data_IF_986878204972
#
_entry.id   IF_986878204972
#
_cell.length_a   1.000
_cell.length_b   1.000
_cell.length_c   1.000
_cell.angle_alpha   90.00
_cell.angle_beta   90.00
_cell.angle_gamma   90.00
#
_symmetry.space_group_name_H-M   'P 1'
#
loop_
_entity.id
_entity.type
_entity.pdbx_description
1 polymer ?
#
# COMPACT_ATOMS: atom_id res chain seq x y z
N UNK A 1 1.68 9.80 -1.70
CA UNK A 1 2.40 10.83 -2.32
C UNK A 1 2.42 12.39 -2.28
N UNK A 2 1.45 12.53 -2.89
CA UNK A 2 0.64 14.06 -3.19
C UNK A 2 0.41 14.57 -1.38
N UNK A 3 0.17 13.77 -0.61
CA UNK A 3 -0.60 14.32 0.82
C UNK A 3 1.09 15.03 1.67
N UNK A 4 1.94 14.09 1.19
CA UNK A 4 3.31 13.85 1.95
C UNK A 4 3.88 15.07 1.72
N UNK A 5 3.09 15.60 0.08
CA UNK A 5 4.13 16.98 -0.67
C UNK A 5 3.34 18.14 0.13
N UNK A 6 2.23 18.06 0.33
CA UNK A 6 1.19 19.10 1.13
C UNK A 6 1.36 19.47 2.68
N UNK A 7 1.77 18.25 3.59
CA UNK A 7 1.55 18.27 4.86
C UNK A 7 3.21 18.42 5.54
N UNK A 8 4.50 17.72 4.52
CA UNK A 8 5.65 17.75 5.07
C UNK A 8 6.62 18.49 4.35
N UNK A 9 6.28 19.58 3.63
CA UNK A 9 7.05 20.15 2.68
C UNK A 9 8.27 19.49 2.07
N UNK A 10 8.33 17.99 1.48
CA UNK A 10 8.90 17.33 1.14
C UNK A 10 9.17 17.77 -0.53
N UNK A 11 10.25 18.47 -0.96
CA UNK A 11 10.50 18.16 -3.08
C UNK A 11 10.19 17.69 -3.42
N UNK A 12 9.21 17.33 -3.98
CA UNK A 12 8.90 16.18 -5.59
C UNK A 12 9.16 16.93 -6.60
N UNK A 13 10.28 16.71 -7.03
CA UNK A 13 10.51 17.04 -8.28
C UNK A 13 9.84 16.54 -9.59
N UNK A 14 10.12 16.82 -10.74
CA UNK A 14 9.16 16.50 -11.57
C UNK A 14 9.01 15.29 -11.94
N UNK A 15 10.46 14.96 -11.81
CA UNK A 15 10.83 13.40 -12.15
C UNK A 15 10.29 12.25 -11.45
N UNK A 16 10.17 12.33 -10.22
CA UNK A 16 8.97 11.29 -9.05
C UNK A 16 7.47 11.47 -9.76
N UNK A 17 7.38 12.32 -10.15
CA UNK A 17 5.97 12.24 -10.54
C UNK A 17 5.42 11.65 -12.09
N UNK A 18 6.07 11.56 -13.03
CA UNK A 18 6.96 10.45 -14.11
C UNK A 18 6.58 9.30 -13.61
N UNK A 19 7.69 8.86 -12.74
CA UNK A 19 8.24 7.65 -11.96
C UNK A 19 6.96 7.22 -11.61
N UNK A 20 5.98 8.21 -10.58
CA UNK A 20 4.89 7.82 -10.11
C UNK A 20 3.43 6.86 -11.25
N UNK A 21 3.35 8.08 -12.22
CA UNK A 21 2.57 7.66 -13.16
C UNK A 21 3.02 6.29 -14.01
N UNK A 22 4.12 6.33 -14.14
CA UNK A 22 4.51 4.73 -14.86
C UNK A 22 4.39 3.59 -14.20
N UNK A 23 4.38 3.48 -12.86
CA UNK A 23 4.12 2.79 -11.41
C UNK A 23 2.70 2.51 -11.31
N UNK A 24 1.55 3.35 -11.64
CA UNK A 24 0.19 3.43 -11.84
C UNK A 24 -0.04 2.44 -12.76
N UNK A 25 0.62 2.98 -13.82
CA UNK A 25 0.02 2.22 -15.06
C UNK A 25 0.78 0.62 -14.99
N UNK A 26 2.20 0.23 -14.53
CA UNK A 26 2.34 -1.08 -14.50
C UNK A 26 1.92 -2.03 -13.63
N UNK A 27 1.24 -1.00 -12.24
CA UNK A 27 0.42 -1.60 -11.22
C UNK A 27 -1.03 -2.49 -12.11
N UNK A 28 -1.48 -1.30 -12.56
CA UNK A 28 -2.96 -1.57 -13.72
C UNK A 28 -2.52 -2.87 -14.48
N UNK A 29 -1.61 -2.64 -15.23
CA UNK A 29 -1.15 -3.34 -16.54
C UNK A 29 -1.06 -4.94 -15.98
N UNK A 30 -0.41 -4.90 -14.62
CA UNK A 30 0.12 -6.32 -13.97
C UNK A 30 -1.22 -6.81 -13.56
N UNK A 31 -2.24 -6.25 -12.56
CA UNK A 31 -3.53 -7.51 -12.19
C UNK A 31 -4.10 -6.64 -13.12
N UNK A 32 -4.60 -6.16 -14.29
CA UNK A 32 -5.81 -6.47 -14.91
C UNK A 32 -5.58 -7.43 -16.27
N UNK A 33 -3.96 -7.77 -16.29
CA UNK A 33 -3.72 -9.11 -17.25
C UNK A 33 -4.08 -8.00 -18.74
N UNK A 34 -4.64 -6.91 -19.21
CA UNK A 34 -4.71 -6.92 -20.76
C UNK A 34 -6.21 -6.81 -20.39
N UNK A 35 -7.30 -7.15 -19.61
CA UNK A 35 -8.76 -7.31 -20.25
C UNK A 35 -9.57 -6.53 -19.04
N UNK A 36 -9.61 -5.41 -19.45
CA UNK A 36 -10.56 -4.39 -18.79
C UNK A 36 -11.82 -4.57 -19.71
N UNK A 37 -12.53 -5.56 -19.31
CA UNK A 37 -13.78 -5.94 -18.86
C UNK A 37 -14.58 -4.88 -18.44
N UNK A 38 -14.64 -3.39 -19.12
CA UNK A 38 -15.41 -2.55 -18.65
C UNK A 38 -16.65 -2.33 -18.64
N UNK A 39 -16.93 -3.42 -19.06
CA UNK A 39 -18.64 -3.81 -19.03
C UNK A 39 -19.31 -4.43 -17.77
N UNK A 40 -18.39 -4.75 -17.06
CA UNK A 40 -18.45 -4.89 -15.44
C UNK A 40 -18.37 -4.22 -14.54
N UNK A 41 -17.23 -3.11 -14.93
CA UNK A 41 -16.73 -1.87 -14.07
C UNK A 41 -18.24 -1.47 -13.67
N UNK A 42 -18.72 -1.49 -12.46
CA UNK A 42 -19.56 -0.90 -11.45
C UNK A 42 -18.87 0.48 -11.08
N UNK A 43 -19.14 1.54 -11.79
CA UNK A 43 -19.15 2.80 -11.02
C UNK A 43 -19.12 2.86 -9.95
N UNK A 44 -19.68 2.69 -8.92
CA UNK A 44 -19.97 2.39 -7.61
C UNK A 44 -18.88 1.72 -6.85
N UNK A 45 -18.44 0.81 -7.34
CA UNK A 45 -17.15 0.19 -7.12
C UNK A 45 -16.06 0.52 -7.25
N UNK A 46 -15.82 1.79 -8.03
CA UNK A 46 -14.92 2.47 -8.77
C UNK A 46 -14.43 3.81 -7.53
N UNK A 47 -15.45 4.22 -7.42
CA UNK A 47 -16.08 5.44 -6.04
C UNK A 47 -15.38 4.70 -4.92
N UNK A 48 -16.23 3.55 -4.86
CA UNK A 48 -15.48 2.75 -3.08
C UNK A 48 -13.62 2.76 -3.15
N UNK A 49 -13.47 2.38 -4.03
CA UNK A 49 -12.24 1.98 -4.25
C UNK A 49 -10.92 2.89 -4.28
N UNK A 50 -11.67 3.74 -5.08
CA UNK A 50 -10.89 5.19 -5.18
C UNK A 50 -11.06 5.95 -3.38
N UNK A 51 -12.12 5.99 -3.10
CA UNK A 51 -12.51 6.37 -1.66
C UNK A 51 -11.38 5.89 -0.71
N UNK A 52 -11.62 4.53 -0.93
CA UNK A 52 -10.82 3.33 0.33
C UNK A 52 -9.30 3.53 -0.16
N UNK A 53 -9.07 3.43 -0.94
CA UNK A 53 -7.39 4.21 -1.60
C UNK A 53 -6.95 5.64 -0.71
N UNK A 54 -7.42 6.77 -0.60
CA UNK A 54 -7.72 7.62 -0.43
C UNK A 54 -7.83 8.21 1.50
N UNK A 55 -8.57 6.70 1.76
CA UNK A 55 -8.50 7.05 3.39
C UNK A 55 -6.94 6.43 3.50
N UNK A 56 -7.22 5.17 2.99
CA UNK A 56 -5.90 4.30 3.32
C UNK A 56 -4.22 5.20 3.43
N UNK A 57 -4.28 5.96 2.46
CA UNK A 57 -3.45 6.65 2.23
C UNK A 57 -2.93 7.72 3.23
N UNK A 58 -4.20 8.76 4.05
CA UNK A 58 -4.41 9.22 5.07
C UNK A 58 -4.40 8.47 6.40
N UNK A 59 -4.34 7.07 6.76
CA UNK A 59 -4.23 6.51 7.87
C UNK A 59 -3.05 6.37 7.81
N UNK A 60 -2.22 5.84 6.40
CA UNK A 60 -0.84 5.95 6.58
C UNK A 60 0.02 7.31 7.16
N UNK A 61 -0.71 8.74 6.42
CA UNK A 61 -0.12 10.00 7.13
C UNK A 61 0.03 10.51 8.57
N UNK A 62 -1.58 10.47 8.80
CA UNK A 62 -1.73 10.21 10.21
C UNK A 62 -0.89 9.57 11.22
N UNK A 63 -0.91 7.71 10.76
CA UNK A 63 0.34 7.14 11.31
C UNK A 63 1.37 7.56 11.47
N UNK A 64 2.34 7.76 10.35
CA UNK A 64 3.45 8.22 10.57
C UNK A 64 3.53 9.75 11.62
N UNK A 65 2.56 9.93 11.69
CA UNK A 65 2.49 11.78 12.31
C UNK A 65 2.44 11.68 13.80
N UNK A 66 1.89 10.31 14.23
CA UNK A 66 1.55 9.99 15.62
C UNK A 66 2.18 8.67 16.21
N UNK A 67 2.80 8.16 15.39
CA UNK A 67 4.28 7.06 15.65
C UNK A 67 5.22 7.97 16.04
N UNK A 68 5.40 9.13 15.83
CA UNK A 68 7.05 9.78 16.40
C UNK A 68 6.66 10.12 17.75
N UNK A 69 5.55 10.26 18.45
CA UNK A 69 5.25 11.07 19.63
C UNK A 69 4.76 9.62 20.64
N UNK A 70 4.50 8.71 19.96
CA UNK A 70 3.49 7.31 20.93
C UNK A 70 4.07 5.79 20.51
N UNK A 71 4.26 5.11 21.93
CA UNK A 71 4.42 3.57 21.29
C UNK A 71 3.32 2.99 20.29
N UNK A 72 4.05 2.07 19.46
CA UNK A 72 3.06 1.79 18.19
C UNK A 72 2.20 0.39 18.72
N UNK A 73 2.54 -0.10 19.96
CA UNK A 73 1.57 -0.95 20.45
C UNK A 73 0.45 -0.09 20.91
N UNK A 74 -0.11 0.99 21.43
CA UNK A 74 -0.93 1.89 21.87
C UNK A 74 -1.44 2.22 20.77
N UNK A 75 -0.82 2.55 19.87
CA UNK A 75 -1.44 3.14 18.50
C UNK A 75 -2.31 2.17 17.44
N UNK A 76 -1.82 0.76 17.91
CA UNK A 76 -2.41 -0.21 17.39
C UNK A 76 -3.94 -0.57 18.06
N UNK A 77 -3.54 -0.78 19.22
CA UNK A 77 -4.79 -0.86 20.42
C UNK A 77 -6.26 0.10 19.70
N UNK A 78 -5.81 1.33 19.79
CA UNK A 78 -7.06 2.57 19.12
C UNK A 78 -7.10 2.46 18.06
N UNK A 79 -6.20 1.95 17.21
CA UNK A 79 -6.82 1.49 15.69
C UNK A 79 -7.72 -0.04 15.54
N UNK A 80 -7.04 -0.87 16.08
CA UNK A 80 -8.13 -1.60 16.53
C UNK A 80 -9.56 -2.04 17.21
N UNK A 81 -9.26 -0.87 17.87
CA UNK A 81 -10.73 -0.81 18.91
C UNK A 81 -11.79 0.17 17.70
N UNK A 82 -11.38 0.76 17.28
CA UNK A 82 -12.37 1.98 16.20
C UNK A 82 -12.62 1.06 15.19
N UNK A 83 -11.32 0.08 14.21
CA UNK A 83 -12.03 -0.84 13.62
C UNK A 83 -12.94 -1.87 13.70
N UNK A 84 -12.81 -2.27 15.08
CA UNK A 84 -14.22 -3.20 15.44
C UNK A 84 -15.25 -2.78 15.56
N UNK A 85 -15.61 -1.41 16.23
CA UNK A 85 -16.81 -0.82 16.21
C UNK A 85 -16.93 -0.79 15.09
N UNK A 86 -16.13 0.21 13.97
CA UNK A 86 -17.02 0.52 12.66
C UNK A 86 -17.40 -0.93 11.82
N UNK A 87 -16.61 -1.85 12.11
CA UNK A 87 -17.04 -3.28 11.75
C UNK A 87 -18.16 -3.73 11.89
N UNK A 88 -18.49 -3.62 13.21
CA UNK A 88 -20.01 -4.19 13.84
C UNK A 88 -20.75 -3.45 13.61
N UNK A 89 -20.74 -2.08 13.32
CA UNK A 89 -21.78 -1.00 12.91
C UNK A 89 -22.13 -1.46 11.39
N UNK A 90 -21.27 -1.69 10.55
CA UNK A 90 -20.91 -2.29 9.27
C UNK A 90 -21.89 -3.35 8.92
N UNK A 91 -21.45 -4.70 10.29
CA UNK A 91 -22.32 -5.91 10.08
C UNK A 91 -23.87 -5.74 10.18
N UNK A 92 -23.84 -4.97 10.76
CA UNK A 92 -25.24 -4.57 11.28
C UNK A 92 -26.63 -4.21 9.90
N UNK A 93 -25.73 -3.88 8.53
CA UNK A 93 -25.92 -2.86 7.72
C UNK A 93 -26.09 -4.12 6.71
N UNK A 94 -25.44 -4.82 6.29
CA UNK A 94 -25.48 -6.05 5.57
C UNK A 94 -26.41 -7.05 6.30
N UNK A 95 -26.62 -7.53 5.32
CA UNK A 95 -28.04 -8.95 5.63
C UNK A 95 -28.15 -9.99 5.25
N UNK A 96 -26.19 -10.41 5.71
CA UNK A 96 -25.63 -11.80 5.26
C UNK A 96 -25.78 -12.93 6.34
N UNK A 97 -26.66 -13.83 6.21
CA UNK A 97 -26.90 -14.82 7.36
C UNK A 97 -25.58 -15.27 7.46
N UNK A 98 -25.26 -15.21 8.82
CA UNK A 98 -23.98 -15.88 9.63
C UNK A 98 -24.03 -17.22 9.28
N UNK A 99 -23.48 -18.27 8.71
CA UNK A 99 -22.83 -19.42 8.78
C UNK A 99 -21.90 -19.47 9.72
N UNK A 100 -22.36 -19.70 11.30
CA UNK A 100 -21.23 -20.38 12.03
C UNK A 100 -20.74 -21.70 11.62
N UNK A 101 -19.63 -22.02 11.24
CA UNK A 101 -18.68 -22.75 10.67
C UNK A 101 -17.43 -22.67 11.50
N UNK A 102 -16.98 -23.37 12.65
CA UNK A 102 -15.90 -23.63 13.63
C UNK A 102 -14.62 -23.05 12.26
N UNK A 103 -14.47 -24.17 11.45
CA UNK A 103 -13.27 -24.15 10.58
C UNK A 103 -13.46 -22.47 9.99
N UNK A 104 -14.40 -21.79 9.60
CA UNK A 104 -14.40 -20.56 9.39
C UNK A 104 -13.85 -19.54 10.51
N UNK A 105 -14.08 -19.45 11.77
CA UNK A 105 -13.62 -18.90 12.84
C UNK A 105 -11.92 -19.48 12.57
N UNK A 106 -12.11 -20.58 12.91
CA UNK A 106 -10.23 -20.74 13.01
C UNK A 106 -9.48 -20.22 12.09
N UNK A 107 -9.63 -20.59 10.84
CA UNK A 107 -9.24 -19.67 9.58
C UNK A 107 -9.10 -17.80 10.18
N UNK A 108 -10.28 -18.06 10.52
CA UNK A 108 -10.43 -15.91 10.76
C UNK A 108 -9.29 -15.74 12.03
N UNK A 109 -9.16 -16.16 13.14
CA UNK A 109 -8.25 -16.50 14.00
C UNK A 109 -6.84 -15.98 13.61
N UNK A 110 -6.24 -17.16 12.43
CA UNK A 110 -4.46 -16.96 11.99
C UNK A 110 -5.01 -16.09 11.65
N UNK A 111 -5.89 -15.52 10.50
CA UNK A 111 -5.80 -14.48 9.51
C UNK A 111 -5.81 -13.19 10.33
N UNK A 112 -6.42 -12.84 11.52
CA UNK A 112 -6.50 -11.46 12.54
C UNK A 112 -5.30 -11.57 13.17
N UNK A 113 -4.48 -12.64 13.60
CA UNK A 113 -3.64 -12.47 14.80
C UNK A 113 -2.17 -12.34 13.78
N UNK A 114 -1.84 -13.53 11.94
CA UNK A 114 -0.61 -13.56 11.80
C UNK A 114 -0.94 -12.01 10.51
N UNK A 115 -1.61 -11.90 9.62
CA UNK A 115 -2.04 -10.75 9.00
C UNK A 115 -2.10 -9.58 9.54
N UNK A 116 -2.97 -9.30 10.41
CA UNK A 116 -3.50 -8.22 11.01
C UNK A 116 -2.53 -7.56 12.16
N UNK A 117 -2.48 -8.55 13.31
CA UNK A 117 -1.75 -8.05 14.64
C UNK A 117 -0.23 -7.68 14.32
N UNK A 118 0.39 -9.51 13.66
CA UNK A 118 1.54 -9.17 13.60
C UNK A 118 1.65 -8.12 12.39
N UNK A 119 1.12 -8.41 11.31
CA UNK A 119 1.25 -7.27 10.25
C UNK A 119 1.55 -5.68 10.38
N UNK A 120 0.58 -5.27 11.49
CA UNK A 120 0.46 -3.93 11.92
C UNK A 120 1.63 -3.22 12.70
N UNK A 121 2.09 -3.98 13.81
CA UNK A 121 3.39 -4.08 14.34
C UNK A 121 4.40 -4.01 13.19
N UNK A 122 4.62 -5.09 12.36
CA UNK A 122 5.52 -4.75 11.60
C UNK A 122 4.99 -3.26 10.80
N UNK A 123 4.37 -3.00 10.66
CA UNK A 123 3.74 -1.85 9.49
C UNK A 123 4.45 -0.35 10.44
N UNK A 124 4.01 -0.56 11.64
CA UNK A 124 4.47 1.10 12.42
C UNK A 124 5.83 0.84 12.40
N UNK A 125 6.49 -0.57 13.32
CA UNK A 125 8.04 -0.24 13.47
C UNK A 125 8.51 -0.19 12.09
N UNK A 126 8.13 -0.62 10.55
CA UNK A 126 8.56 0.02 9.27
C UNK A 126 8.11 1.45 9.41
N UNK A 127 7.43 1.71 9.48
CA UNK A 127 7.12 3.37 9.20
C UNK A 127 8.14 4.29 10.09
N UNK A 128 8.37 4.31 11.23
CA UNK A 128 9.78 4.82 12.16
C UNK A 128 10.99 5.01 11.36
N UNK A 129 11.13 3.89 10.81
CA UNK A 129 12.36 3.82 10.12
C UNK A 129 12.57 4.25 8.51
N UNK A 130 11.33 4.42 7.83
CA UNK A 130 11.27 5.28 7.02
C UNK A 130 11.21 7.03 7.23
N UNK A 131 12.15 7.49 6.99
CA UNK A 131 12.56 8.53 6.61
C UNK A 131 12.44 9.34 5.97
N UNK A 132 11.93 9.16 4.78
CA UNK A 132 11.45 9.42 3.16
C UNK A 132 10.57 9.18 2.81
N UNK A 133 9.50 9.81 2.71
CA UNK A 133 8.18 9.50 2.17
C UNK A 133 8.26 8.75 0.66
N UNK A 134 9.23 9.24 -0.07
CA UNK A 134 9.18 8.78 -1.09
C UNK A 134 9.72 7.51 -1.44
N UNK A 135 10.42 6.35 -0.24
CA UNK A 135 10.30 4.88 -0.44
C UNK A 135 8.71 4.34 -0.34
N UNK A 136 7.61 5.04 0.30
CA UNK A 136 6.23 4.18 0.71
C UNK A 136 5.64 3.81 -0.98
N UNK A 137 5.97 4.47 -1.98
CA UNK A 137 5.39 3.98 -2.94
C UNK A 137 6.04 3.01 -3.50
N UNK A 138 7.47 2.94 -3.50
CA UNK A 138 8.63 1.47 -4.02
C UNK A 138 8.16 0.53 -3.16
N UNK A 139 7.87 0.51 -1.53
CA UNK A 139 7.15 -0.60 -0.46
C UNK A 139 6.27 -1.58 -1.59
N UNK A 140 5.00 -0.38 -1.89
CA UNK A 140 4.01 -0.74 -2.10
C UNK A 140 3.91 -1.61 -3.76
N UNK A 141 4.95 -0.58 -4.41
CA UNK A 141 5.08 -1.57 -5.60
C UNK A 141 5.62 -2.84 -5.53
N UNK A 142 6.74 -3.74 -4.71
CA UNK A 142 6.75 -4.11 -4.55
C UNK A 142 5.98 -5.38 -3.92
N UNK A 143 4.85 -4.78 -3.09
CA UNK A 143 3.89 -5.67 -2.16
C UNK A 143 2.99 -6.26 -3.52
N UNK A 144 2.71 -5.64 -4.57
CA UNK A 144 1.81 -5.85 -5.89
C UNK A 144 2.47 -6.95 -6.39
N UNK A 145 3.77 -6.92 -6.49
CA UNK A 145 5.00 -7.49 -7.78
C UNK A 145 4.53 -9.21 -7.29
N UNK A 146 4.63 -9.19 -5.66
CA UNK A 146 4.99 -10.29 -4.63
C UNK A 146 3.49 -10.96 -5.02
N UNK A 147 2.43 -9.99 -4.53
CA UNK A 147 1.08 -10.80 -4.38
C UNK A 147 0.44 -11.48 -6.19
N UNK A 148 1.12 -10.60 -7.33
CA UNK A 148 0.88 -11.22 -8.41
C UNK A 148 1.90 -12.34 -8.49
N UNK A 149 2.81 -12.57 -8.52
CA UNK A 149 3.54 -13.77 -8.18
C UNK A 149 2.96 -14.96 -7.51
N UNK A 150 2.37 -14.26 -6.11
CA UNK A 150 1.77 -15.18 -5.10
C UNK A 150 0.91 -16.83 -6.25
N UNK A 151 0.19 -15.45 -6.63
CA UNK A 151 -1.18 -15.72 -7.48
C UNK A 151 -1.19 -16.86 -8.61
N UNK A 152 -0.14 -16.39 -9.16
CA UNK A 152 0.16 -17.25 -10.46
C UNK A 152 1.51 -18.65 -9.89
N UNK A 153 1.46 -18.98 -8.92
CA UNK A 153 2.39 -19.80 -8.43
C UNK A 153 1.58 -20.46 -7.79
N UNK A 154 0.66 -19.55 -6.79
CA UNK A 154 -0.15 -20.60 -6.13
C UNK A 154 -1.72 -21.32 -6.24
N UNK A 155 -2.50 -20.28 -7.38
CA UNK A 155 -3.34 -20.11 -8.18
C UNK A 155 -3.26 -20.58 -9.26
N UNK A 156 -2.58 -20.81 -10.07
CA UNK A 156 -1.72 -21.18 -11.48
C UNK A 156 -2.96 -20.35 -12.49
N UNK A 157 -3.12 -18.69 -11.98
CA UNK A 157 -3.37 -17.26 -12.71
C UNK A 157 -2.41 -17.67 -13.85
N UNK A 158 -3.32 -17.76 -15.07
CA UNK A 158 -2.24 -17.45 -16.81
C UNK A 158 -1.98 -16.00 -16.78
N UNK A 159 -0.84 -15.77 -16.31
CA UNK A 159 -0.64 -14.50 -16.69
C UNK A 159 -0.35 -14.01 -18.36
N UNK A 160 -1.10 -13.35 -18.74
CA UNK A 160 -0.47 -12.87 -20.39
C UNK A 160 0.49 -12.00 -20.22
N UNK A 161 0.82 -11.82 -21.60
CA UNK A 161 1.91 -10.84 -21.93
C UNK A 161 2.20 -9.95 -21.49
N UNK A 162 0.72 -9.34 -21.18
CA UNK A 162 0.59 -7.87 -20.91
C UNK A 162 1.02 -7.96 -19.19
N UNK A 163 0.36 -8.78 -18.39
CA UNK A 163 1.29 -8.65 -17.07
C UNK A 163 2.52 -8.75 -16.81
N UNK A 164 2.94 -9.52 -17.37
CA UNK A 164 4.63 -9.67 -17.75
C UNK A 164 4.90 -7.86 -17.68
N UNK A 165 4.59 -6.93 -18.47
CA UNK A 165 5.15 -5.89 -19.22
C UNK A 165 4.19 -5.39 -18.12
N UNK A 166 3.47 -5.21 -17.45
CA UNK A 166 3.51 -4.36 -16.13
C UNK A 166 4.36 -4.55 -15.17
N UNK A 167 4.77 -5.44 -14.82
CA UNK A 167 6.40 -5.64 -13.58
C UNK A 167 7.46 -5.72 -14.28
N UNK A 168 7.48 -5.72 -15.31
CA UNK A 168 8.60 -4.77 -15.87
C UNK A 168 8.69 -3.35 -15.72
N UNK A 169 7.94 -2.92 -16.06
CA UNK A 169 7.88 -1.19 -15.99
C UNK A 169 7.70 -0.81 -14.72
N UNK A 170 7.05 -2.17 -13.44
CA UNK A 170 7.00 -1.63 -12.00
C UNK A 170 8.27 -1.73 -11.54
N UNK A 171 9.69 -2.55 -12.20
CA UNK A 171 11.17 -2.84 -11.95
C UNK A 171 12.02 -1.57 -12.06
N UNK A 172 11.54 -1.18 -13.29
CA UNK A 172 11.50 -0.17 -13.96
C UNK A 172 11.65 1.03 -13.42
N UNK A 173 10.22 1.46 -12.54
CA UNK A 173 10.16 2.35 -11.97
C UNK A 173 10.98 2.49 -10.43
N UNK A 174 11.08 1.17 -9.81
CA UNK A 174 11.84 0.78 -8.37
C UNK A 174 13.04 1.17 -8.57
N UNK A 175 13.81 0.67 -10.17
CA UNK A 175 15.32 0.84 -10.18
C UNK A 175 15.46 2.80 -10.16
N UNK A 176 14.78 3.33 -11.27
CA UNK A 176 14.29 4.71 -11.15
C UNK A 176 14.36 5.35 -9.66
N UNK A 177 13.48 5.31 -8.91
CA UNK A 177 13.12 6.08 -7.68
C UNK A 177 14.03 5.47 -6.92
N UNK A 178 14.83 4.08 -7.03
CA UNK A 178 16.49 4.26 -5.70
C UNK A 178 17.63 4.86 -6.37
N UNK A 179 17.87 4.71 -7.66
CA UNK A 179 19.01 5.25 -8.26
C UNK A 179 18.90 6.86 -7.48
N UNK A 180 17.72 7.55 -7.74
CA UNK A 180 17.61 8.85 -7.24
C UNK A 180 18.23 9.38 -5.50
N UNK A 181 17.51 8.36 -4.85
CA UNK A 181 17.67 8.47 -3.69
C UNK A 181 19.03 8.39 -3.28
N UNK A 182 19.62 7.74 -4.23
CA UNK A 182 21.55 7.72 -3.65
C UNK A 182 22.05 9.01 -3.87
N UNK A 183 21.84 9.55 -5.03
CA UNK A 183 22.22 10.65 -5.76
C UNK A 183 21.90 12.25 -5.00
N UNK A 184 20.54 12.25 -4.34
CA UNK A 184 20.06 13.41 -3.39
C UNK A 184 20.93 13.13 -2.12
N UNK A 185 21.02 11.87 -1.63
CA UNK A 185 21.84 12.15 -0.46
C UNK A 185 23.55 11.84 -0.83
N UNK A 186 23.77 12.38 -1.96
CA UNK A 186 25.08 12.29 -2.32
C UNK A 186 25.36 13.83 -2.01
N UNK A 187 24.29 14.62 -2.75
CA UNK A 187 24.17 15.92 -3.37
C UNK A 187 24.31 16.59 -1.63
N UNK A 188 23.76 15.91 -0.59
CA UNK A 188 23.01 16.92 0.54
C UNK A 188 24.55 16.47 1.31
N UNK A 189 25.17 15.70 1.87
CA UNK A 189 26.82 15.39 2.10
C UNK A 189 27.43 15.82 1.72
N UNK A 190 27.68 16.68 0.20
CA UNK A 190 28.72 17.08 -0.47
C UNK A 190 28.26 19.01 -0.03
N UNK A 191 27.67 19.35 0.10
CA UNK A 191 27.05 20.40 0.99
C UNK A 191 27.03 20.37 2.28
N UNK A 192 26.99 19.45 3.26
CA UNK A 192 27.32 19.42 4.41
C UNK A 192 28.99 19.43 4.44
N UNK A 193 29.83 18.86 3.92
CA UNK A 193 31.39 19.23 3.91
C UNK A 193 31.78 20.46 3.30
N UNK A 194 31.18 21.23 2.68
CA UNK A 194 31.12 22.27 2.69
C UNK A 194 31.11 24.09 3.40
N UNK A 195 30.70 23.53 4.21
CA UNK A 195 30.45 23.95 5.70
C UNK A 195 31.33 24.10 6.69
#
# INVERSE_FOLDING_TARGET
MLFSVLFFQEKVTFLKGIAVIINIIGCILTVTNGKLEIQSLALFGLLMGVGAGFLYALTAIIGRVAAKNTYPFIMSMYSYFFSAVFLGISMGVSRTEFTFNTGIFFWGFFYALITTAIGYIFYYEGLKHITESSKVPVIASVEVIVASLIGVVWYREHLGFISFLGIVAVLLFIILMNQKANNSLQTENVAAESL
#
